data_IF_323525713434
#
_entry.id   IF_323525713434
#
_cell.length_a   1.000
_cell.length_b   1.000
_cell.length_c   1.000
_cell.angle_alpha   90.00
_cell.angle_beta   90.00
_cell.angle_gamma   90.00
#
_symmetry.space_group_name_H-M   'P 1'
#
loop_
_entity.id
_entity.type
_entity.pdbx_description
1 polymer ?
#
# COMPACT_ATOMS: atom_id res chain seq x y z
N UNK A 1 -3.73 22.00 9.00
CA UNK A 1 -4.74 22.23 7.94
C UNK A 1 -4.26 20.37 7.63
N UNK A 2 -6.09 20.24 7.36
CA UNK A 2 -6.21 18.34 7.38
C UNK A 2 -6.86 18.06 5.73
N UNK A 3 -6.29 16.98 5.45
CA UNK A 3 -6.81 16.53 3.85
C UNK A 3 -8.07 15.93 4.28
N UNK A 4 -9.14 16.57 4.11
CA UNK A 4 -10.81 15.82 3.62
C UNK A 4 -10.89 15.00 2.52
N UNK A 5 -11.75 13.64 2.38
CA UNK A 5 -11.65 13.30 1.45
C UNK A 5 -13.47 12.83 1.55
N UNK A 6 -14.53 13.26 0.75
CA UNK A 6 -16.19 12.96 1.06
C UNK A 6 -16.24 11.51 0.11
N UNK A 7 -16.75 10.57 0.90
CA UNK A 7 -16.95 9.56 0.43
C UNK A 7 -19.08 9.39 0.15
N UNK A 8 -19.46 10.16 0.52
CA UNK A 8 -20.40 10.00 -0.02
C UNK A 8 -21.11 9.74 -1.14
N UNK A 9 -21.93 8.85 -1.55
CA UNK A 9 -22.31 8.01 -3.26
C UNK A 9 -23.42 9.58 -3.82
N UNK A 10 -22.73 9.59 -5.18
CA UNK A 10 -23.62 10.19 -6.58
C UNK A 10 -24.20 12.04 -6.35
N UNK A 11 -23.22 12.74 -4.84
CA UNK A 11 -23.79 14.27 -4.65
C UNK A 11 -22.77 14.75 -3.89
N UNK A 12 -22.39 15.77 -5.03
CA UNK A 12 -21.30 16.35 -4.31
C UNK A 12 -22.08 17.55 -3.24
N UNK A 13 -21.20 17.45 -2.27
CA UNK A 13 -21.89 17.81 -1.15
C UNK A 13 -21.08 19.55 -0.20
N UNK A 14 -21.87 20.54 -0.75
CA UNK A 14 -21.67 21.93 -0.13
C UNK A 14 -22.12 21.99 1.43
N UNK A 15 -20.68 22.31 2.08
CA UNK A 15 -20.87 22.44 3.55
C UNK A 15 -19.95 23.61 4.02
N UNK A 16 -19.95 24.03 5.07
CA UNK A 16 -19.07 25.34 5.59
C UNK A 16 -17.94 26.53 4.23
N UNK A 17 -19.71 26.31 3.17
CA UNK A 17 -19.12 27.07 2.15
C UNK A 17 -18.49 26.46 1.19
N UNK A 18 -17.99 25.18 1.43
CA UNK A 18 -17.12 24.59 0.69
C UNK A 18 -17.58 23.27 -0.16
N UNK A 19 -17.69 23.20 -1.15
CA UNK A 19 -17.96 22.16 -1.97
C UNK A 19 -16.80 20.81 -1.82
N UNK A 20 -17.84 19.79 -1.50
CA UNK A 20 -16.99 18.62 -1.28
C UNK A 20 -17.29 17.75 -2.57
N UNK A 21 -16.48 17.32 -3.12
CA UNK A 21 -16.61 16.42 -4.39
C UNK A 21 -16.42 14.67 -4.05
N UNK A 22 -17.44 13.97 -4.83
CA UNK A 22 -17.31 12.61 -3.78
C UNK A 22 -15.85 12.04 -4.91
N UNK A 23 -14.90 11.29 -3.66
CA UNK A 23 -13.42 11.02 -3.60
C UNK A 23 -12.63 11.97 -3.91
N UNK A 24 -13.01 13.03 -3.65
CA UNK A 24 -11.87 14.29 -4.03
C UNK A 24 -11.22 15.06 -2.98
N UNK A 25 -9.85 14.71 -2.43
CA UNK A 25 -9.45 15.48 -1.02
C UNK A 25 -9.81 16.49 -1.32
N UNK A 26 -10.09 17.54 -0.37
CA UNK A 26 -9.32 18.86 -0.37
C UNK A 26 -8.72 19.43 1.09
N UNK A 27 -7.91 20.53 1.15
CA UNK A 27 -7.24 20.73 2.06
C UNK A 27 -8.37 21.69 2.81
N UNK A 28 -8.80 21.41 4.08
CA UNK A 28 -9.40 21.89 4.66
C UNK A 28 -8.44 22.70 6.20
N UNK A 29 -8.92 23.88 6.66
CA UNK A 29 -8.76 24.36 8.05
C UNK A 29 -8.89 23.37 9.32
N UNK A 30 -8.28 23.05 10.10
CA UNK A 30 -8.45 22.16 11.66
C UNK A 30 -9.85 22.36 11.87
N UNK A 31 -10.32 23.28 12.32
CA UNK A 31 -11.32 23.42 13.13
C UNK A 31 -12.65 22.68 11.96
N UNK A 32 -12.58 23.10 10.94
CA UNK A 32 -13.52 22.79 9.76
C UNK A 32 -13.32 21.05 9.75
N UNK A 33 -12.14 20.32 9.54
CA UNK A 33 -11.84 19.18 9.24
C UNK A 33 -11.99 18.77 10.82
N UNK A 34 -11.94 18.89 11.99
CA UNK A 34 -12.62 18.36 13.23
C UNK A 34 -14.03 18.02 13.18
N UNK A 35 -14.93 18.86 12.95
CA UNK A 35 -16.12 18.97 12.87
C UNK A 35 -16.57 17.62 11.55
N UNK A 36 -15.64 17.39 10.76
CA UNK A 36 -15.95 16.78 9.70
C UNK A 36 -15.86 15.30 9.58
N UNK A 37 -14.41 14.89 10.71
CA UNK A 37 -13.78 13.75 11.37
C UNK A 37 -15.11 13.15 12.08
N UNK A 38 -16.08 13.76 12.70
CA UNK A 38 -17.35 13.49 13.25
C UNK A 38 -18.13 12.49 12.45
N UNK A 39 -18.26 12.89 11.00
CA UNK A 39 -19.05 12.54 10.14
C UNK A 39 -18.54 11.29 9.20
N UNK A 40 -19.75 9.96 9.37
CA UNK A 40 -19.32 8.37 8.65
C UNK A 40 -18.96 8.72 7.21
N UNK A 41 -19.35 10.17 6.44
CA UNK A 41 -19.26 10.08 4.75
C UNK A 41 -17.88 11.21 5.15
N UNK A 42 -17.20 11.28 5.66
CA UNK A 42 -15.71 11.99 5.41
C UNK A 42 -14.82 11.06 6.00
N UNK A 43 -13.01 11.16 5.11
CA UNK A 43 -12.62 10.81 5.43
C UNK A 43 -11.52 11.98 5.67
N UNK A 44 -10.71 11.92 7.18
CA UNK A 44 -9.90 13.00 7.48
C UNK A 44 -8.32 12.32 7.88
N UNK A 45 -7.54 12.89 6.78
CA UNK A 45 -6.03 12.62 7.10
C UNK A 45 -5.42 13.57 7.33
N UNK A 46 -4.69 13.53 8.61
CA UNK A 46 -3.67 14.34 9.10
C UNK A 46 -2.52 14.74 8.10
N UNK A 47 -2.15 15.87 7.93
CA UNK A 47 -0.66 16.32 6.92
C UNK A 47 0.34 15.47 7.41
N UNK A 48 0.09 14.64 8.30
CA UNK A 48 1.81 14.15 8.25
C UNK A 48 2.21 13.54 6.75
N UNK A 49 3.10 13.57 6.44
CA UNK A 49 4.08 13.07 4.95
C UNK A 49 4.20 11.77 5.14
N UNK A 50 3.00 11.46 4.62
CA UNK A 50 3.15 9.58 4.42
C UNK A 50 2.91 9.97 2.60
N UNK A 51 4.00 9.19 2.15
CA UNK A 51 3.76 9.18 0.29
C UNK A 51 2.89 8.63 -0.19
N UNK A 52 1.87 9.44 -1.03
CA UNK A 52 1.62 8.53 -1.97
C UNK A 52 1.91 7.68 -2.47
N UNK A 53 1.15 6.45 -2.87
CA UNK A 53 0.55 6.01 -4.19
C UNK A 53 -0.87 5.81 -4.14
N UNK A 54 -1.20 6.88 -5.22
CA UNK A 54 -1.72 6.21 -6.70
C UNK A 54 -2.80 5.52 -6.34
N UNK A 55 -3.84 5.70 -7.26
CA UNK A 55 -4.88 4.68 -7.40
C UNK A 55 -4.18 3.80 -8.31
N UNK A 56 -4.05 2.53 -8.21
CA UNK A 56 -5.13 1.38 -9.01
C UNK A 56 -5.50 -0.04 -8.20
N UNK A 57 -6.65 -0.47 -8.79
CA UNK A 57 -7.24 -1.41 -8.60
C UNK A 57 -6.76 -2.72 -8.08
N UNK A 58 -6.68 -2.57 -7.20
CA UNK A 58 -7.07 -4.35 -7.03
C UNK A 58 -6.76 -5.28 -5.24
N UNK A 59 -7.88 -4.73 -4.86
CA UNK A 59 -7.80 -5.58 -3.35
C UNK A 59 -7.81 -7.06 -3.45
N UNK A 60 -6.71 -7.50 -3.57
CA UNK A 60 -6.49 -9.17 -3.74
C UNK A 60 -4.76 -9.38 -4.30
N UNK A 61 -3.91 -9.02 -3.29
CA UNK A 61 -2.55 -9.96 -3.89
C UNK A 61 -1.93 -9.74 -2.28
N UNK A 62 -1.81 -10.27 -1.46
CA UNK A 62 -0.84 -10.96 -0.70
C UNK A 62 -0.40 -11.77 -0.83
N UNK A 63 0.94 -10.94 -1.92
CA UNK A 63 1.47 -11.51 -3.15
C UNK A 63 2.62 -10.32 -3.09
N UNK A 64 3.99 -11.00 -3.34
CA UNK A 64 5.12 -10.16 -3.43
C UNK A 64 5.15 -9.55 -4.62
N UNK A 65 5.63 -8.13 -4.70
CA UNK A 65 5.38 -7.40 -6.00
C UNK A 65 6.84 -8.08 -6.93
N UNK A 66 6.18 -7.71 -8.27
CA UNK A 66 7.28 -8.55 -9.26
C UNK A 66 8.86 -7.76 -8.82
N UNK A 67 8.91 -6.59 -7.96
CA UNK A 67 10.21 -6.11 -7.96
C UNK A 67 10.80 -6.60 -6.58
N UNK A 68 9.64 -7.31 -5.15
CA UNK A 68 10.22 -8.09 -4.50
C UNK A 68 11.14 -9.35 -5.13
N UNK A 69 9.98 -9.84 -5.91
CA UNK A 69 10.28 -11.69 -6.32
C UNK A 69 11.75 -11.31 -6.90
N UNK A 70 11.86 -10.49 -8.14
CA UNK A 70 13.31 -9.95 -8.28
C UNK A 70 14.33 -10.22 -7.59
N UNK A 71 14.19 -9.36 -6.29
CA UNK A 71 15.07 -9.33 -4.86
C UNK A 71 15.21 -10.45 -4.55
N UNK A 72 14.22 -11.29 -4.23
CA UNK A 72 14.64 -12.51 -3.23
C UNK A 72 15.03 -13.46 -4.63
N UNK A 73 14.71 -13.24 -5.61
CA UNK A 73 15.20 -14.45 -7.00
C UNK A 73 16.91 -13.68 -7.19
N UNK A 74 17.39 -12.57 -6.51
CA UNK A 74 18.63 -12.10 -6.88
C UNK A 74 19.25 -12.83 -5.82
N UNK A 75 18.72 -12.43 -4.31
CA UNK A 75 19.23 -12.96 -3.01
C UNK A 75 19.44 -14.53 -2.94
N UNK A 76 18.50 -15.14 -3.67
CA UNK A 76 18.40 -16.47 -3.96
C UNK A 76 19.58 -17.17 -5.12
N UNK A 77 20.14 -16.10 -5.65
CA UNK A 77 21.21 -16.79 -6.88
C UNK A 77 20.88 -17.62 -8.30
N UNK A 78 19.09 -16.99 -8.41
CA UNK A 78 18.57 -17.19 -9.62
C UNK A 78 18.91 -16.43 -10.74
N UNK A 79 20.12 -17.37 -11.95
CA UNK A 79 20.47 -16.80 -13.04
C UNK A 79 19.04 -16.45 -13.98
N UNK A 80 18.79 -15.28 -14.40
CA UNK A 80 17.83 -15.22 -15.42
C UNK A 80 16.56 -14.16 -14.84
N UNK A 81 16.86 -14.20 -13.65
CA UNK A 81 15.78 -13.56 -13.12
C UNK A 81 15.34 -11.66 -13.62
N UNK A 82 15.96 -11.39 -14.49
CA UNK A 82 16.19 -10.01 -14.80
C UNK A 82 15.57 -10.37 -16.10
N UNK A 83 15.32 -11.70 -16.50
CA UNK A 83 14.50 -11.19 -17.95
C UNK A 83 13.30 -12.46 -17.32
N UNK A 84 12.76 -12.89 -16.69
CA UNK A 84 12.05 -13.73 -15.67
C UNK A 84 10.61 -13.10 -15.79
N UNK A 85 9.74 -13.18 -15.64
CA UNK A 85 8.33 -12.84 -15.69
C UNK A 85 7.87 -13.31 -14.08
N UNK A 86 6.78 -12.69 -13.74
CA UNK A 86 6.43 -12.50 -11.91
C UNK A 86 6.24 -14.05 -12.19
N UNK A 87 5.30 -14.80 -12.69
CA UNK A 87 5.23 -16.51 -12.06
C UNK A 87 6.66 -17.19 -12.42
N UNK A 88 6.96 -17.03 -13.15
CA UNK A 88 8.45 -18.23 -13.63
C UNK A 88 9.32 -17.25 -11.88
N UNK A 89 9.45 -16.13 -11.84
CA UNK A 89 9.93 -15.64 -10.39
C UNK A 89 9.37 -16.36 -9.37
N UNK A 90 8.07 -16.59 -9.28
CA UNK A 90 7.53 -17.18 -8.05
C UNK A 90 8.13 -19.06 -7.94
N UNK A 91 7.51 -19.47 -9.08
CA UNK A 91 8.09 -20.55 -9.09
C UNK A 91 9.47 -21.16 -8.92
N UNK A 92 10.38 -20.20 -9.90
CA UNK A 92 11.78 -20.24 -8.84
C UNK A 92 12.31 -20.45 -7.89
N UNK A 93 11.38 -19.18 -7.10
CA UNK A 93 11.68 -19.41 -5.88
C UNK A 93 10.78 -20.02 -4.76
N UNK A 94 9.87 -20.70 -5.27
CA UNK A 94 9.01 -21.77 -4.54
C UNK A 94 9.85 -23.05 -4.85
N UNK A 95 10.28 -23.22 -5.92
CA UNK A 95 11.32 -24.49 -6.19
C UNK A 95 12.89 -24.22 -5.61
N UNK A 96 13.22 -23.82 -5.18
CA UNK A 96 14.20 -23.39 -4.03
C UNK A 96 14.28 -24.12 -3.07
N UNK A 97 14.91 -25.39 -2.76
CA UNK A 97 14.93 -25.99 -1.20
C UNK A 97 15.89 -25.30 -0.74
N UNK A 98 14.94 -24.81 0.77
CA UNK A 98 16.02 -23.86 1.57
C UNK A 98 17.55 -24.47 2.11
N UNK A 99 18.12 -23.38 1.72
CA UNK A 99 19.51 -24.19 2.21
C UNK A 99 19.65 -23.95 3.19
N UNK A 100 19.37 -24.89 3.85
CA UNK A 100 19.84 -25.84 5.62
C UNK A 100 21.00 -24.58 5.76
N UNK A 101 20.72 -23.45 6.45
CA UNK A 101 21.49 -22.70 7.27
C UNK A 101 22.68 -23.69 7.88
N UNK A 102 23.94 -24.08 7.33
CA UNK A 102 25.06 -24.42 8.13
C UNK A 102 24.98 -24.71 10.17
N UNK A 103 24.27 -23.38 10.37
CA UNK A 103 24.62 -23.36 11.89
C UNK A 103 23.15 -23.57 12.72
N UNK A 104 22.42 -23.49 12.72
CA UNK A 104 21.23 -24.15 12.97
C UNK A 104 21.08 -25.23 13.98
N UNK A 105 22.44 -26.08 14.19
CA UNK A 105 22.54 -26.91 15.38
C UNK A 105 23.80 -26.83 15.81
N UNK A 106 24.20 -25.73 16.14
CA UNK A 106 24.93 -25.39 17.63
C UNK A 106 24.15 -26.23 18.67
N UNK A 107 24.80 -27.30 19.16
CA UNK A 107 24.09 -27.19 20.93
C UNK A 107 24.69 -26.23 21.34
N UNK A 108 23.84 -25.22 22.09
CA UNK A 108 24.35 -24.42 23.41
C UNK A 108 24.31 -25.63 24.11
N UNK A 109 25.31 -26.08 24.81
CA UNK A 109 25.50 -26.73 26.07
C UNK A 109 25.46 -28.19 25.88
#
# INVERSE_FOLDING_TARGET
>A
MKKITFKGSNTSLTKYGIRFEPNKPLMIADEIADKLAQEQDFTVEDNHDEPAPAADDNGKDDGPSLQELKEQAKAAGIKGFSTMNKPDLIDALAALPQKDDPYANAPTS
#
